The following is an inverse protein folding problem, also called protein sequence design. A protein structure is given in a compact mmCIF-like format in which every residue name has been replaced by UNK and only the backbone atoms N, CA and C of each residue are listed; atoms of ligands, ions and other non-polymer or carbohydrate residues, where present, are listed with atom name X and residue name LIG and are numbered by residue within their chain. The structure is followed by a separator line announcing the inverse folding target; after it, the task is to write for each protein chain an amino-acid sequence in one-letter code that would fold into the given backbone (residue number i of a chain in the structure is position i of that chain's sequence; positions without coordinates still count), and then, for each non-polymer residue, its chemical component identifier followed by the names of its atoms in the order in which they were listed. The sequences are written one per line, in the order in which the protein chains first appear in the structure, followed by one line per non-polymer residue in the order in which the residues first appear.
data_IF_209388396554
#
_entry.id   IF_209388396554
#
_cell.length_a   1.000
_cell.length_b   1.000
_cell.length_c   1.000
_cell.angle_alpha   90.00
_cell.angle_beta   90.00
_cell.angle_gamma   90.00
#
_symmetry.space_group_name_H-M   'P 1'
#
loop_
_entity.id
_entity.type
_entity.pdbx_description
1 polymer ?
#
# COMPACT_ATOMS: atom_id res chain seq x y z
N UNK A 1 14.16 -54.74 54.15
CA UNK A 1 14.27 -54.31 52.94
C UNK A 1 13.09 -54.80 51.82
N UNK A 2 12.17 -53.04 52.59
CA UNK A 2 11.47 -52.51 50.83
C UNK A 2 11.72 -51.21 52.08
N UNK A 3 11.73 -50.04 51.38
CA UNK A 3 12.10 -48.79 51.21
C UNK A 3 10.65 -48.07 50.89
N UNK A 4 9.53 -47.00 51.73
CA UNK A 4 8.59 -46.10 51.46
C UNK A 4 9.67 -45.27 50.45
N UNK A 5 8.60 -45.00 49.06
CA UNK A 5 8.71 -44.75 47.92
C UNK A 5 7.91 -43.52 48.12
N UNK A 6 8.22 -42.29 48.63
CA UNK A 6 7.17 -41.10 48.39
C UNK A 6 6.42 -40.67 47.19
N UNK A 7 5.35 -40.73 47.34
CA UNK A 7 4.35 -39.64 45.63
C UNK A 7 5.09 -38.36 45.82
N UNK A 8 5.73 -38.20 45.14
CA UNK A 8 5.93 -36.59 44.42
C UNK A 8 4.96 -36.13 43.92
N UNK A 9 4.32 -34.62 44.15
CA UNK A 9 3.18 -34.12 43.46
C UNK A 9 3.52 -33.75 42.12
N UNK A 10 2.35 -33.94 41.04
CA UNK A 10 3.11 -33.61 39.99
C UNK A 10 3.08 -32.22 39.95
N UNK A 11 4.63 -31.36 39.78
CA UNK A 11 5.14 -30.28 39.26
C UNK A 11 3.90 -29.33 38.56
N UNK A 12 3.17 -28.48 38.88
CA UNK A 12 2.49 -27.77 37.54
C UNK A 12 3.17 -26.94 36.38
N UNK A 13 3.09 -27.58 35.26
CA UNK A 13 3.30 -26.80 33.82
C UNK A 13 2.99 -25.49 34.06
N UNK A 14 4.29 -25.09 33.94
CA UNK A 14 3.99 -23.02 33.57
C UNK A 14 3.22 -22.63 32.62
N UNK A 15 2.04 -21.93 32.74
CA UNK A 15 1.61 -21.38 31.11
C UNK A 15 2.64 -21.04 30.39
N UNK A 16 2.56 -21.84 29.24
CA UNK A 16 3.05 -21.39 27.93
C UNK A 16 2.53 -20.08 27.83
N UNK A 17 3.86 -19.26 27.05
CA UNK A 17 3.55 -17.78 27.04
C UNK A 17 2.33 -18.00 25.51
N UNK A 18 0.99 -17.04 26.24
CA UNK A 18 0.50 -16.94 24.43
C UNK A 18 1.03 -16.70 23.28
N UNK A 19 0.85 -17.46 22.11
CA UNK A 19 1.77 -16.58 21.03
C UNK A 19 0.80 -15.26 20.76
N UNK A 20 1.82 -13.87 21.22
CA UNK A 20 1.30 -12.63 20.52
C UNK A 20 0.75 -12.44 19.36
N UNK A 21 -0.33 -11.86 19.25
CA UNK A 21 -0.93 -11.61 18.05
C UNK A 21 0.03 -11.16 16.94
N UNK A 22 -0.05 -12.41 16.21
CA UNK A 22 0.67 -11.72 14.59
C UNK A 22 0.11 -10.28 13.98
N UNK A 23 0.76 -9.47 13.39
CA UNK A 23 0.25 -8.31 12.55
C UNK A 23 -0.08 -8.67 11.12
N UNK A 24 -1.52 -9.10 10.80
CA UNK A 24 -2.08 -9.46 9.70
C UNK A 24 -0.95 -8.95 8.52
N UNK A 25 -0.79 -10.26 7.57
CA UNK A 25 -0.02 -9.47 6.26
C UNK A 25 -1.28 -8.83 5.24
N UNK A 26 -0.91 -7.69 5.06
CA UNK A 26 -1.39 -7.02 4.03
C UNK A 26 -0.72 -6.98 2.16
N UNK A 27 -2.09 -7.99 1.91
CA UNK A 27 -1.72 -7.81 0.14
C UNK A 27 -2.17 -6.89 -0.34
N UNK A 28 -1.94 -6.38 -1.08
CA UNK A 28 -1.93 -4.73 -1.82
C UNK A 28 -1.95 -5.60 -3.30
N UNK A 29 -3.28 -5.63 -3.75
CA UNK A 29 -3.42 -5.87 -5.51
C UNK A 29 -3.28 -4.89 -6.09
N UNK A 30 -2.13 -4.90 -6.87
CA UNK A 30 -2.25 -3.84 -8.13
C UNK A 30 -1.89 -4.90 -9.32
N UNK A 31 -2.22 -3.85 -10.48
CA UNK A 31 -1.95 -4.56 -12.10
C UNK A 31 -2.94 -3.79 -13.21
N UNK A 32 -2.65 -3.77 -13.98
CA UNK A 32 -3.06 -3.11 -15.40
C UNK A 32 -4.81 -3.05 -15.46
N UNK A 33 -5.43 -2.59 -16.08
CA UNK A 33 -7.04 -2.84 -16.18
C UNK A 33 -7.33 -4.46 -16.96
N UNK A 34 -7.92 -4.91 -16.49
CA UNK A 34 -8.22 -6.47 -17.38
C UNK A 34 -7.36 -7.37 -16.55
N UNK A 35 -6.20 -6.74 -16.01
CA UNK A 35 -5.32 -8.21 -15.49
C UNK A 35 -5.92 -8.93 -15.00
N UNK A 36 -7.08 -9.03 -14.33
CA UNK A 36 -7.90 -9.78 -13.57
C UNK A 36 -7.34 -9.81 -12.12
N UNK A 37 -7.65 -8.41 -11.26
CA UNK A 37 -6.84 -8.04 -9.87
C UNK A 37 -8.56 -8.39 -9.02
N UNK A 38 -9.94 -8.28 -9.14
CA UNK A 38 -10.59 -8.62 -8.70
C UNK A 38 -10.82 -9.88 -8.83
N UNK A 39 -11.02 -10.28 -9.56
CA UNK A 39 -11.43 -12.27 -9.68
C UNK A 39 -10.22 -12.74 -9.08
N UNK A 40 -8.80 -12.37 -9.07
CA UNK A 40 -7.97 -13.13 -8.24
C UNK A 40 -7.89 -12.46 -6.59
N UNK A 41 -8.74 -11.38 -6.22
CA UNK A 41 -8.96 -11.33 -4.73
C UNK A 41 -10.29 -11.88 -4.28
N UNK A 42 -11.10 -12.25 -5.45
CA UNK A 42 -12.10 -13.05 -5.17
C UNK A 42 -12.17 -14.32 -4.88
N UNK A 43 -10.88 -15.02 -5.69
CA UNK A 43 -10.53 -16.53 -5.50
C UNK A 43 -9.70 -16.85 -4.41
N UNK A 44 -8.82 -15.87 -4.13
CA UNK A 44 -8.06 -16.01 -3.00
C UNK A 44 -9.34 -15.75 -1.71
N UNK A 45 -10.15 -14.94 -1.49
CA UNK A 45 -11.24 -15.13 -0.68
C UNK A 45 -11.67 -16.48 -0.36
N UNK A 46 -12.20 -16.68 -1.13
CA UNK A 46 -12.82 -18.15 -1.10
C UNK A 46 -11.47 -19.27 -0.80
N UNK A 47 -10.32 -18.94 -1.38
CA UNK A 47 -9.35 -20.23 -1.01
C UNK A 47 -8.89 -20.29 0.38
N UNK A 48 -8.76 -18.73 0.72
CA UNK A 48 -8.68 -18.77 2.91
C UNK A 48 -10.03 -19.38 3.25
N UNK A 49 -11.19 -18.98 2.78
CA UNK A 49 -12.18 -19.29 3.63
C UNK A 49 -12.19 -21.12 3.55
N UNK A 50 -12.03 -21.44 2.79
CA UNK A 50 -11.95 -23.03 2.46
C UNK A 50 -11.10 -23.69 3.32
N UNK A 51 -9.70 -23.19 3.57
CA UNK A 51 -8.87 -23.21 4.86
C UNK A 51 -9.05 -22.89 6.14
N UNK A 52 -10.61 -22.11 6.76
CA UNK A 52 -10.72 -21.90 7.60
C UNK A 52 -9.96 -20.64 8.30
N UNK A 53 -9.31 -19.74 7.02
CA UNK A 53 -8.23 -18.51 8.03
C UNK A 53 -9.22 -17.57 6.65
N UNK A 54 -10.61 -17.04 7.26
CA UNK A 54 -11.34 -16.01 6.50
C UNK A 54 -10.20 -14.79 6.28
N UNK A 55 -9.75 -14.06 4.95
CA UNK A 55 -9.17 -13.00 5.16
C UNK A 55 -10.31 -11.87 5.29
N UNK A 56 -9.64 -10.61 5.62
CA UNK A 56 -10.26 -9.46 5.66
C UNK A 56 -10.24 -8.56 4.34
N UNK A 57 -11.92 -8.32 4.01
CA UNK A 57 -11.27 -7.61 2.26
C UNK A 57 -11.54 -6.22 2.36
N UNK A 58 -10.94 -5.31 1.45
CA UNK A 58 -11.13 -4.22 1.25
C UNK A 58 -11.03 -3.70 0.21
N UNK A 59 -12.24 -3.21 -0.52
CA UNK A 59 -12.83 -2.62 -1.94
C UNK A 59 -12.09 -1.31 -1.88
N UNK A 60 -11.01 -0.73 -2.66
CA UNK A 60 -10.42 0.53 -3.10
C UNK A 60 -10.87 0.49 -4.44
N UNK A 61 -11.93 0.01 -5.21
CA UNK A 61 -12.51 0.51 -6.55
C UNK A 61 -13.59 0.88 -6.63
N UNK A 62 -14.00 2.22 -7.11
CA UNK A 62 -15.11 3.17 -6.89
C UNK A 62 -15.75 2.71 -7.84
N UNK A 63 -15.10 2.57 -9.24
CA UNK A 63 -16.01 2.53 -10.39
C UNK A 63 -16.40 1.09 -10.83
N UNK A 64 -16.16 0.16 -9.75
CA UNK A 64 -16.53 -1.41 -9.74
C UNK A 64 -18.43 -1.69 -9.83
N UNK A 65 -18.84 -2.11 -10.46
CA UNK A 65 -20.31 -1.94 -10.78
C UNK A 65 -20.98 -3.33 -9.31
N UNK A 66 -20.26 -4.42 -9.14
CA UNK A 66 -20.87 -5.20 -8.59
C UNK A 66 -19.30 -5.85 -7.89
N UNK A 67 -19.35 -6.12 -6.53
CA UNK A 67 -17.92 -6.63 -6.15
C UNK A 67 -18.31 -8.19 -6.00
N UNK A 68 -17.83 -9.33 -6.37
CA UNK A 68 -18.05 -10.68 -6.49
C UNK A 68 -17.78 -11.10 -5.24
N UNK A 69 -17.46 -10.36 -4.10
CA UNK A 69 -16.77 -10.94 -2.80
C UNK A 69 -17.56 -10.46 -1.70
N UNK A 70 -17.62 -10.77 -0.19
CA UNK A 70 -17.71 -10.04 0.33
C UNK A 70 -16.99 -9.06 1.37
N UNK A 71 -16.57 -7.73 0.48
CA UNK A 71 -15.87 -6.95 1.34
C UNK A 71 -16.37 -6.26 2.83
N UNK A 72 -15.63 -6.17 3.77
CA UNK A 72 -15.21 -6.18 5.27
C UNK A 72 -15.32 -4.05 4.89
N UNK A 73 -15.00 -3.75 3.81
CA UNK A 73 -14.38 -2.19 3.74
C UNK A 73 -14.89 -2.09 2.77
N UNK A 74 -15.81 -1.32 1.86
CA UNK A 74 -16.11 -1.11 0.56
C UNK A 74 -16.16 0.86 0.00
N UNK A 75 -14.99 1.03 -0.69
CA UNK A 75 -15.16 2.64 -0.54
C UNK A 75 -16.44 3.04 -1.25
N UNK A 76 -17.40 2.52 -1.77
CA UNK A 76 -18.05 2.75 -2.29
C UNK A 76 -19.47 3.05 -1.12
N UNK A 77 -19.16 2.94 -0.10
CA UNK A 77 -20.29 3.06 1.09
C UNK A 77 -19.53 4.21 1.58
N UNK A 78 -18.83 5.01 1.29
CA UNK A 78 -18.50 5.67 1.87
C UNK A 78 -18.21 7.06 0.81
N UNK A 79 -18.21 6.58 -0.44
CA UNK A 79 -17.87 8.04 -1.67
C UNK A 79 -18.73 7.39 -2.80
N UNK A 80 -20.01 7.62 -3.39
CA UNK A 80 -20.72 7.80 -4.13
C UNK A 80 -19.80 8.24 -5.13
N UNK A 81 -19.26 7.40 -6.18
CA UNK A 81 -18.82 7.71 -7.38
C UNK A 81 -19.47 8.89 -8.76
N UNK A 82 -20.50 7.98 -8.85
CA UNK A 82 -21.63 9.14 -9.97
C UNK A 82 -21.63 10.08 -9.18
N UNK A 83 -22.01 10.56 -7.61
CA UNK A 83 -22.33 11.74 -7.60
C UNK A 83 -21.06 12.78 -7.64
N UNK A 84 -20.07 11.87 -7.03
CA UNK A 84 -18.43 12.99 -7.66
C UNK A 84 -18.25 13.36 -8.92
N UNK A 85 -18.49 12.08 -9.38
CA UNK A 85 -18.60 12.74 -11.21
C UNK A 85 -19.47 13.77 -11.68
N UNK A 86 -20.50 13.61 -11.16
CA UNK A 86 -21.66 14.80 -11.20
C UNK A 86 -21.38 16.03 -10.73
N UNK A 87 -21.23 16.22 -9.72
CA UNK A 87 -21.04 17.45 -8.73
C UNK A 87 -19.52 18.49 -8.88
N UNK A 88 -18.98 17.89 -9.26
CA UNK A 88 -17.56 18.04 -9.53
C UNK A 88 -16.78 18.22 -11.16
N UNK A 89 -18.09 17.51 -12.13
CA UNK A 89 -18.04 17.63 -13.63
C UNK A 89 -17.08 16.93 -14.11
N UNK A 90 -16.62 15.83 -13.34
CA UNK A 90 -15.21 14.94 -13.47
C UNK A 90 -15.39 13.97 -14.82
N UNK A 91 -14.54 13.57 -15.50
CA UNK A 91 -14.59 12.22 -16.47
C UNK A 91 -14.48 11.24 -15.44
N UNK A 92 -14.09 9.65 -16.18
CA UNK A 92 -14.14 8.76 -15.25
C UNK A 92 -12.85 8.62 -13.83
N UNK A 93 -11.80 8.89 -14.76
CA UNK A 93 -10.54 8.74 -13.85
C UNK A 93 -10.28 9.92 -12.86
N UNK A 94 -11.21 11.17 -13.18
CA UNK A 94 -10.90 12.41 -12.41
C UNK A 94 -11.80 11.97 -11.10
N UNK A 95 -12.94 11.01 -11.32
CA UNK A 95 -13.78 10.42 -10.69
C UNK A 95 -13.01 9.84 -9.40
N UNK A 96 -12.58 9.40 -10.02
CA UNK A 96 -12.07 7.99 -8.95
C UNK A 96 -10.60 8.80 -8.53
N UNK A 97 -10.04 9.31 -8.71
CA UNK A 97 -8.90 9.93 -7.73
C UNK A 97 -9.60 10.68 -6.90
N UNK A 98 -10.62 11.82 -7.17
CA UNK A 98 -11.47 12.38 -5.92
C UNK A 98 -12.14 11.43 -5.35
N UNK A 99 -12.71 10.09 -5.29
CA UNK A 99 -12.83 9.06 -4.55
C UNK A 99 -11.92 8.97 -3.52
N UNK A 100 -11.00 8.31 -4.38
CA UNK A 100 -9.84 7.90 -3.30
C UNK A 100 -9.19 8.75 -2.37
N UNK A 101 -9.06 10.25 -3.05
CA UNK A 101 -8.85 11.22 -2.05
C UNK A 101 -10.14 11.87 -0.85
N UNK A 102 -11.12 11.46 -1.56
CA UNK A 102 -11.66 11.44 -0.02
C UNK A 102 -12.06 10.57 1.05
N UNK A 103 -11.66 9.17 0.32
CA UNK A 103 -11.37 7.98 1.10
C UNK A 103 -10.30 8.02 1.94
N UNK A 104 -9.14 8.52 1.32
CA UNK A 104 -7.68 8.91 2.07
C UNK A 104 -8.01 9.57 3.58
N UNK A 105 -9.03 11.00 3.58
CA UNK A 105 -9.28 11.26 4.72
C UNK A 105 -10.25 10.57 6.03
N UNK A 106 -10.23 9.16 5.95
CA UNK A 106 -10.65 8.55 6.71
C UNK A 106 -9.79 7.13 6.78
N UNK A 107 -8.68 7.24 6.17
CA UNK A 107 -8.02 6.02 6.23
C UNK A 107 -7.40 5.67 7.72
N UNK A 108 -7.19 6.29 8.48
CA UNK A 108 -6.74 6.54 10.05
C UNK A 108 -8.14 5.44 11.17
N UNK A 109 -9.53 5.63 10.28
CA UNK A 109 -10.54 4.60 10.98
C UNK A 109 -10.56 3.35 10.10
N UNK A 110 -9.64 3.30 8.89
CA UNK A 110 -9.71 1.50 8.22
C UNK A 110 -8.42 0.97 9.05
N UNK A 111 -7.33 1.60 9.14
CA UNK A 111 -6.14 1.09 10.33
C UNK A 111 -6.76 0.49 11.12
N UNK A 112 -7.50 1.46 12.19
CA UNK A 112 -8.18 0.64 13.56
C UNK A 112 -9.54 -0.46 13.17
N UNK A 113 -9.76 -0.57 12.17
CA UNK A 113 -10.75 -1.70 12.11
C UNK A 113 -9.65 -3.04 11.64
N UNK A 114 -8.83 -2.35 10.70
CA UNK A 114 -7.53 -3.63 10.46
C UNK A 114 -7.25 -4.15 12.02
N UNK A 115 -6.80 -3.14 12.36
CA UNK A 115 -6.01 -3.40 13.97
C UNK A 115 -6.97 -4.02 14.64
N UNK A 116 -7.95 -4.02 14.76
CA UNK A 116 -9.53 -4.90 16.01
C UNK A 116 -9.87 -5.99 15.34
N UNK A 117 -8.89 -6.67 13.96
CA UNK A 117 -9.55 -7.75 13.33
C UNK A 117 -8.01 -8.68 12.93
N UNK A 118 -6.73 -7.98 13.67
CA UNK A 118 -5.45 -8.88 13.74
C UNK A 118 -5.97 -10.22 14.45
N UNK A 119 -6.82 -10.34 15.50
CA UNK A 119 -7.16 -11.52 16.15
C UNK A 119 -7.88 -12.64 15.50
N UNK A 120 -8.46 -11.82 14.43
CA UNK A 120 -9.83 -13.11 13.62
C UNK A 120 -9.33 -13.55 12.42
N UNK A 121 -8.08 -12.58 11.55
CA UNK A 121 -7.45 -12.74 10.22
C UNK A 121 -6.23 -12.55 10.30
N UNK A 122 -5.63 -13.68 8.91
CA UNK A 122 -4.06 -13.84 9.22
C UNK A 122 -3.54 -12.71 8.01
N UNK A 123 -4.88 -12.43 6.84
CA UNK A 123 -4.53 -11.96 5.68
C UNK A 123 -5.19 -10.52 5.69
N UNK A 124 -4.69 -9.82 4.92
CA UNK A 124 -5.48 -8.22 4.80
C UNK A 124 -5.46 -8.56 3.02
N UNK A 125 -6.90 -8.71 1.96
CA UNK A 125 -6.67 -8.54 0.85
C UNK A 125 -7.13 -6.84 0.79
N UNK A 126 -6.49 -6.04 -0.08
CA UNK A 126 -6.88 -4.63 -0.52
C UNK A 126 -7.20 -4.95 -2.12
N UNK A 127 -8.57 -4.96 -3.10
CA UNK A 127 -8.59 -4.72 -4.07
C UNK A 127 -8.24 -3.01 -4.85
N UNK A 128 -7.94 -3.21 -5.87
CA UNK A 128 -7.31 -1.54 -6.03
C UNK A 128 -8.01 -1.17 -7.60
N UNK A 129 -8.57 0.17 -7.91
CA UNK A 129 -8.61 0.42 -8.99
C UNK A 129 -8.04 -0.44 -10.10
N UNK A 130 -9.23 0.11 -11.08
CA UNK A 130 -8.48 -1.13 -12.31
C UNK A 130 -7.37 0.46 -12.94
N UNK A 131 -7.69 1.07 -13.13
CA UNK A 131 -6.75 2.11 -13.43
C UNK A 131 -5.50 2.41 -12.21
N UNK A 132 -4.41 1.39 -12.36
CA UNK A 132 -3.22 1.27 -11.44
C UNK A 132 -2.68 2.50 -11.48
N UNK A 133 -2.73 3.85 -12.29
CA UNK A 133 -2.35 4.97 -12.61
C UNK A 133 -2.58 6.47 -11.74
N UNK A 134 -3.64 5.68 -11.34
CA UNK A 134 -4.93 6.65 -10.47
C UNK A 134 -4.79 6.35 -8.81
N UNK A 135 -3.88 4.96 -9.01
CA UNK A 135 -3.73 4.75 -7.32
C UNK A 135 -1.85 4.70 -7.08
N UNK A 136 -1.32 4.27 -8.09
CA UNK A 136 0.09 4.76 -7.78
C UNK A 136 0.61 5.71 -7.91
N UNK A 137 -0.09 6.36 -8.78
CA UNK A 137 0.92 7.93 -9.14
C UNK A 137 0.11 9.38 -8.36
N UNK A 138 -0.65 8.91 -7.49
CA UNK A 138 -1.94 9.74 -6.95
C UNK A 138 -1.55 9.90 -5.26
N UNK A 139 -1.21 11.10 -4.54
CA UNK A 139 -1.33 11.39 -3.33
C UNK A 139 -1.68 10.55 -2.54
N UNK A 140 -3.07 10.10 -2.87
CA UNK A 140 -3.68 9.34 -1.29
C UNK A 140 -3.60 8.11 -1.96
N UNK A 141 -3.17 7.31 -3.16
CA UNK A 141 -2.70 6.06 -2.92
C UNK A 141 -1.68 6.04 -1.94
N UNK A 142 -0.34 7.32 -2.36
CA UNK A 142 0.55 7.16 -1.69
C UNK A 142 0.48 7.01 -0.07
N UNK A 143 -0.52 7.41 0.23
CA UNK A 143 -0.53 8.22 2.09
C UNK A 143 -1.33 6.37 2.46
N UNK A 144 -1.93 6.10 1.41
CA UNK A 144 -2.79 4.93 1.83
C UNK A 144 -1.60 3.62 2.04
N UNK A 145 -0.94 3.54 1.26
CA UNK A 145 0.33 2.70 0.82
C UNK A 145 1.23 2.72 1.99
N UNK A 146 1.61 4.03 2.45
CA UNK A 146 2.41 4.09 3.57
C UNK A 146 2.09 3.70 4.84
N UNK A 147 0.56 4.32 4.82
CA UNK A 147 0.01 4.01 6.12
C UNK A 147 -0.10 2.49 6.10
N UNK A 148 -0.41 1.58 5.31
CA UNK A 148 -0.54 0.03 5.86
C UNK A 148 0.84 -0.10 5.31
N UNK A 149 1.93 0.08 4.93
CA UNK A 149 3.64 -0.20 5.09
C UNK A 149 4.21 0.34 6.66
N UNK A 150 3.30 1.20 7.27
CA UNK A 150 3.76 1.77 8.54
C UNK A 150 3.62 1.27 9.50
N UNK A 151 2.27 0.19 9.48
CA UNK A 151 1.48 -0.53 10.65
C UNK A 151 1.81 -2.02 10.65
N UNK A 152 1.41 -2.58 9.27
CA UNK A 152 1.53 -3.86 9.11
C UNK A 152 2.38 -4.49 8.10
N UNK A 153 2.87 -5.44 7.74
CA UNK A 153 3.18 -6.49 6.78
C UNK A 153 2.41 -6.20 5.55
N UNK A 154 3.25 -5.29 4.59
CA UNK A 154 2.91 -5.08 3.42
C UNK A 154 3.35 -5.55 2.50
N UNK A 155 2.94 -6.07 1.41
CA UNK A 155 3.49 -7.02 0.24
C UNK A 155 2.41 -6.18 -0.81
N UNK A 156 3.46 -6.12 -1.78
CA UNK A 156 2.52 -5.87 -3.15
C UNK A 156 2.34 -6.34 -4.47
N UNK A 157 1.41 -7.15 -4.59
CA UNK A 157 1.32 -8.15 -5.44
C UNK A 157 0.72 -7.59 -7.21
N UNK A 158 1.34 -7.62 -7.88
CA UNK A 158 1.56 -7.22 -9.01
C UNK A 158 0.77 -8.06 -10.23
N UNK A 159 -0.35 -7.85 -10.38
CA UNK A 159 -1.20 -8.88 -11.38
C UNK A 159 -0.53 -8.61 -12.90
N UNK A 160 0.06 -9.29 -13.12
CA UNK A 160 -0.14 -9.32 -15.00
C UNK A 160 -0.90 -10.69 -15.90
N UNK A 161 -1.27 -9.59 -16.52
CA UNK A 161 -2.40 -10.81 -17.74
C UNK A 161 -1.13 -11.53 -18.72
N UNK A 162 -0.89 -12.87 -18.66
CA UNK A 162 0.01 -13.46 -19.58
C UNK A 162 -0.43 -13.93 -20.19
N UNK A 163 -2.01 -13.82 -21.25
CA UNK A 163 -2.18 -14.08 -22.43
C UNK A 163 -1.61 -12.85 -23.38
N UNK A 164 -1.71 -11.54 -22.26
CA UNK A 164 -1.35 -10.64 -23.39
C UNK A 164 -0.14 -10.27 -23.39
N UNK A 165 0.97 -10.52 -22.38
CA UNK A 165 2.03 -10.38 -22.43
C UNK A 165 3.24 -11.41 -23.20
N UNK A 166 2.50 -12.33 -24.03
CA UNK A 166 3.23 -13.30 -24.66
C UNK A 166 3.95 -12.26 -26.01
N UNK A 167 3.78 -11.74 -26.00
CA UNK A 167 4.37 -10.62 -27.17
C UNK A 167 5.74 -9.69 -25.93
N UNK A 168 7.00 -9.77 -26.60
CA UNK A 168 8.44 -9.50 -25.32
C UNK A 168 8.29 -7.92 -25.65
N UNK A 169 7.96 -7.29 -26.59
CA UNK A 169 7.99 -5.69 -26.72
C UNK A 169 7.00 -5.17 -25.50
N UNK A 170 5.56 -6.14 -24.93
CA UNK A 170 4.42 -5.53 -24.19
C UNK A 170 5.03 -6.63 -22.83
N UNK A 171 5.64 -7.39 -22.58
CA UNK A 171 6.03 -7.96 -22.00
C UNK A 171 7.49 -6.96 -21.08
N UNK A 172 8.26 -6.63 -21.77
CA UNK A 172 9.38 -5.69 -21.48
C UNK A 172 8.29 -4.37 -20.81
N UNK A 173 7.72 -3.95 -21.46
CA UNK A 173 6.99 -2.74 -21.14
C UNK A 173 6.47 -2.94 -19.52
N UNK A 174 5.82 -3.88 -19.72
CA UNK A 174 4.58 -4.16 -18.07
C UNK A 174 6.03 -4.48 -17.29
N UNK A 175 6.98 -5.08 -17.61
CA UNK A 175 7.81 -5.65 -16.25
C UNK A 175 9.08 -4.40 -15.93
N UNK A 176 8.87 -3.11 -16.98
CA UNK A 176 9.40 -1.70 -16.93
C UNK A 176 8.20 -1.02 -15.75
N UNK A 177 7.69 -1.17 -15.61
CA UNK A 177 6.18 -0.30 -15.12
C UNK A 177 6.13 -1.19 -13.95
N UNK A 178 6.39 -2.50 -13.83
CA UNK A 178 6.39 -3.49 -12.23
C UNK A 178 7.57 -2.64 -11.99
N UNK A 179 9.01 -2.63 -11.88
CA UNK A 179 10.21 -1.95 -11.40
C UNK A 179 9.97 -0.70 -10.85
N UNK A 180 9.35 0.20 -12.00
CA UNK A 180 8.79 1.32 -11.53
C UNK A 180 7.83 1.85 -10.20
N UNK A 181 7.14 0.76 -9.54
CA UNK A 181 6.40 0.63 -8.86
C UNK A 181 7.33 -0.15 -7.78
N UNK A 182 7.71 -1.19 -7.84
CA UNK A 182 8.77 -1.65 -6.51
C UNK A 182 9.50 -0.75 -6.20
N UNK A 183 10.19 0.13 -7.45
CA UNK A 183 11.05 1.37 -6.66
C UNK A 183 10.26 2.36 -6.09
N UNK A 184 9.26 2.67 -6.16
CA UNK A 184 8.48 3.75 -5.53
C UNK A 184 7.68 3.31 -4.44
N UNK A 185 7.31 2.31 -4.43
CA UNK A 185 6.61 1.71 -2.90
C UNK A 185 7.88 1.18 -1.97
N UNK A 186 8.93 0.69 -2.57
CA UNK A 186 10.09 0.14 -1.47
C UNK A 186 9.41 -1.10 -0.81
N UNK A 187 7.92 -1.64 -1.45
CA UNK A 187 7.61 -2.79 -0.52
C UNK A 187 7.76 -4.00 -1.18
N UNK A 188 8.24 -5.68 -0.31
CA UNK A 188 8.38 -6.61 -1.07
C UNK A 188 7.60 -6.64 -1.73
N UNK A 189 7.43 -7.37 -2.99
CA UNK A 189 6.89 -7.10 -4.68
C UNK A 189 6.81 -8.73 -5.40
N UNK A 190 5.84 -8.88 -5.32
CA UNK A 190 5.47 -10.19 -6.24
C UNK A 190 4.90 -10.22 -7.50
N UNK A 191 5.15 -10.72 -8.15
CA UNK A 191 4.55 -10.83 -9.55
C UNK A 191 3.78 -12.00 -9.67
N UNK A 192 2.36 -11.88 -10.03
CA UNK A 192 1.68 -12.83 -10.66
C UNK A 192 1.02 -12.59 -11.68
N UNK A 193 1.45 -13.85 -12.37
CA UNK A 193 1.30 -13.92 -13.54
C UNK A 193 0.11 -14.66 -13.88
N UNK A 194 -0.95 -13.92 -14.23
CA UNK A 194 -2.47 -14.82 -14.22
C UNK A 194 -2.76 -15.36 -15.29
N UNK A 195 -4.17 -16.01 -15.49
CA UNK A 195 -4.94 -16.87 -16.26
C UNK A 195 -4.28 -17.61 -16.88
N UNK A 196 -2.85 -18.44 -16.29
CA UNK A 196 -2.72 -20.17 -16.78
C UNK A 196 -3.37 -20.46 -16.90
N UNK A 197 -4.47 -20.88 -17.27
CA UNK A 197 -5.44 -21.58 -17.89
C UNK A 197 -5.78 -21.20 -19.14
N UNK A 198 -5.37 -20.06 -19.77
CA UNK A 198 -5.20 -19.49 -20.94
C UNK A 198 -4.05 -19.86 -21.73
N UNK A 199 -2.99 -19.30 -21.06
CA UNK A 199 -1.76 -19.64 -21.73
C UNK A 199 -0.41 -20.08 -20.35
N UNK A 200 0.36 -20.86 -20.66
CA UNK A 200 1.25 -20.68 -19.63
C UNK A 200 1.99 -19.95 -19.43
N UNK A 201 2.78 -20.00 -18.02
CA UNK A 201 3.80 -18.63 -17.99
C UNK A 201 5.10 -19.37 -18.03
N UNK A 202 5.59 -20.35 -18.67
CA UNK A 202 6.66 -21.06 -18.56
C UNK A 202 8.12 -19.84 -19.42
N UNK A 203 7.54 -19.39 -20.56
CA UNK A 203 7.94 -18.55 -21.40
C UNK A 203 8.63 -17.46 -20.61
N UNK A 204 7.65 -16.68 -20.01
CA UNK A 204 8.05 -15.49 -19.45
C UNK A 204 9.00 -15.92 -18.01
N UNK A 205 8.79 -16.88 -17.38
CA UNK A 205 9.92 -17.52 -16.15
C UNK A 205 10.72 -17.37 -17.06
N UNK A 206 11.43 -18.19 -17.89
CA UNK A 206 12.50 -18.62 -19.24
C UNK A 206 13.28 -16.83 -19.64
N UNK A 207 12.12 -16.05 -19.66
CA UNK A 207 12.79 -15.07 -20.45
C UNK A 207 13.24 -14.07 -19.27
N UNK A 208 12.79 -14.53 -17.73
CA UNK A 208 13.40 -13.25 -16.77
C UNK A 208 14.96 -14.25 -16.09
N UNK A 209 15.25 -15.56 -16.46
CA UNK A 209 15.72 -16.24 -15.95
C UNK A 209 16.60 -16.74 -16.82
N UNK A 210 16.87 -16.19 -18.00
CA UNK A 210 17.61 -16.09 -19.48
C UNK A 210 17.28 -14.99 -19.98
N UNK A 211 18.03 -14.47 -19.58
CA UNK A 211 18.31 -12.31 -20.47
C UNK A 211 18.24 -12.97 -22.11
N UNK A 212 19.16 -13.78 -22.40
CA UNK A 212 19.44 -13.88 -23.93
C UNK A 212 18.33 -14.47 -24.64
N UNK A 213 17.68 -15.73 -24.38
CA UNK A 213 16.62 -16.02 -24.91
C UNK A 213 15.63 -14.62 -25.29
N UNK A 214 15.38 -13.89 -23.98
CA UNK A 214 14.63 -12.66 -24.27
C UNK A 214 15.04 -11.82 -25.25
N UNK A 215 16.22 -11.53 -24.97
CA UNK A 215 17.05 -10.51 -26.03
C UNK A 215 16.45 -11.24 -27.77
N UNK A 216 17.06 -12.72 -27.95
CA UNK A 216 16.93 -12.57 -28.87
C UNK A 216 15.07 -13.27 -29.72
N UNK A 217 14.23 -13.28 -28.87
CA UNK A 217 12.85 -12.85 -28.97
C UNK A 217 12.51 -11.16 -29.23
N UNK A 218 13.08 -10.07 -28.93
CA UNK A 218 13.02 -9.07 -29.13
C UNK A 218 13.64 -9.00 -30.63
N UNK A 219 14.54 -9.60 -30.64
CA UNK A 219 15.68 -9.00 -32.35
C UNK A 219 14.45 -9.36 -32.97
N UNK A 220 13.84 -10.13 -33.02
CA UNK A 220 12.34 -11.15 -33.85
C UNK A 220 11.36 -9.70 -34.23
N UNK A 221 10.96 -8.88 -33.15
CA UNK A 221 10.02 -8.14 -33.62
C UNK A 221 10.06 -6.63 -33.79
N UNK A 222 11.52 -5.91 -33.63
CA UNK A 222 11.58 -4.42 -33.97
C UNK A 222 13.41 -4.20 -33.70
N UNK A 223 13.41 -3.99 -34.79
CA UNK A 223 15.40 -2.94 -35.16
C UNK A 223 15.48 -2.05 -33.85
N UNK A 224 14.42 -1.10 -33.22
CA UNK A 224 14.45 0.03 -32.71
C UNK A 224 14.76 -0.81 -31.05
N UNK A 225 13.56 -1.28 -30.99
CA UNK A 225 13.13 -1.66 -29.50
C UNK A 225 14.88 -2.97 -29.23
N UNK A 226 15.57 -3.54 -29.69
CA UNK A 226 16.57 -4.50 -29.16
C UNK A 226 17.84 -3.69 -29.12
N UNK A 227 18.11 -2.48 -29.13
CA UNK A 227 19.03 -1.07 -29.09
C UNK A 227 19.06 -1.09 -27.67
N UNK A 228 17.37 -0.57 -27.64
CA UNK A 228 17.10 -0.26 -25.91
C UNK A 228 17.61 -1.61 -25.27
N UNK A 229 16.49 -2.43 -25.13
CA UNK A 229 16.88 -3.81 -24.56
C UNK A 229 18.58 -3.74 -24.40
N UNK A 230 19.47 -4.12 -25.28
CA UNK A 230 20.68 -4.12 -25.12
C UNK A 230 21.52 -3.27 -24.27
N UNK A 231 20.87 -2.35 -24.42
CA UNK A 231 21.93 -0.85 -23.48
C UNK A 231 21.25 -0.72 -21.71
N UNK A 232 19.70 -1.54 -21.94
CA UNK A 232 19.09 -1.78 -20.28
C UNK A 232 19.39 -3.16 -19.95
N UNK A 233 19.86 -4.35 -20.63
CA UNK A 233 20.55 -5.57 -20.07
C UNK A 233 21.05 -5.61 -19.04
N UNK A 234 21.91 -5.25 -18.32
CA UNK A 234 22.61 -5.45 -17.04
C UNK A 234 21.48 -5.37 -16.36
N UNK A 235 20.56 -4.00 -16.20
CA UNK A 235 19.54 -3.47 -15.29
C UNK A 235 18.55 -4.26 -15.51
N UNK A 236 18.21 -4.66 -16.72
CA UNK A 236 17.05 -5.47 -16.50
C UNK A 236 17.63 -7.03 -15.97
N UNK A 237 18.06 -7.63 -16.06
CA UNK A 237 18.73 -8.71 -15.79
C UNK A 237 18.79 -8.78 -13.88
N UNK A 238 19.65 -7.76 -13.63
CA UNK A 238 19.73 -7.70 -11.98
C UNK A 238 18.47 -7.49 -11.23
N UNK A 239 17.25 -6.89 -11.98
CA UNK A 239 15.85 -6.49 -12.09
C UNK A 239 15.14 -7.97 -12.12
N UNK A 240 14.97 -8.51 -12.93
CA UNK A 240 14.46 -9.82 -12.61
C UNK A 240 14.70 -10.92 -11.89
N UNK A 241 16.32 -11.28 -11.66
CA UNK A 241 16.44 -12.13 -10.84
C UNK A 241 16.27 -11.95 -9.59
N UNK A 242 15.48 -10.93 -8.90
CA UNK A 242 15.59 -10.78 -7.81
C UNK A 242 13.83 -10.44 -7.79
N UNK A 243 12.94 -11.05 -8.19
CA UNK A 243 11.92 -10.69 -8.46
C UNK A 243 11.42 -11.73 -8.22
N UNK A 244 10.21 -12.60 -7.37
CA UNK A 244 9.55 -13.35 -7.36
C UNK A 244 8.32 -13.12 -8.21
N UNK A 245 8.29 -14.62 -8.67
CA UNK A 245 7.27 -14.53 -10.06
C UNK A 245 6.78 -15.77 -9.42
N UNK A 246 4.95 -16.17 -9.81
CA UNK A 246 4.20 -17.17 -9.66
C UNK A 246 3.29 -17.22 -10.52
N UNK A 247 2.99 -18.23 -11.17
CA UNK A 247 1.91 -18.04 -12.26
C UNK A 247 0.61 -18.54 -11.75
N UNK A 248 -0.42 -18.56 -11.55
CA UNK A 248 -1.86 -18.58 -11.15
C UNK A 248 -3.15 -18.55 -12.27
N UNK A 249 -3.99 -18.92 -11.87
CA UNK A 249 -5.40 -19.37 -12.40
C UNK A 249 -5.94 -18.29 -11.34
N UNK A 250 -6.46 -17.52 -11.65
CA UNK A 250 -7.85 -16.98 -10.64
C UNK A 250 -9.24 -17.74 -11.05
N UNK A 251 -9.14 -18.29 -12.00
CA UNK A 251 -10.71 -19.03 -12.17
C UNK A 251 -10.52 -20.40 -12.14
N UNK A 252 -9.22 -21.22 -12.28
CA UNK A 252 -8.93 -22.68 -11.93
C UNK A 252 -8.64 -22.58 -10.09
N UNK A 253 -7.48 -21.46 -9.69
CA UNK A 253 -7.12 -21.28 -8.01
C UNK A 253 -6.01 -22.40 -8.84
N UNK A 254 -5.52 -22.82 -9.39
CA UNK A 254 -3.90 -22.82 -9.46
C UNK A 254 -3.15 -22.44 -9.34
N UNK A 255 -1.71 -22.28 -8.92
CA UNK A 255 -0.52 -21.73 -8.30
C UNK A 255 -1.17 -21.25 -6.92
N UNK A 256 -2.00 -21.06 -6.31
CA UNK A 256 -2.63 -19.97 -4.87
C UNK A 256 -1.77 -20.79 -4.05
N UNK A 257 -1.26 -22.17 -3.79
CA UNK A 257 -0.53 -22.63 -2.69
C UNK A 257 1.17 -21.97 -2.80
N UNK A 258 1.61 -22.24 -3.96
CA UNK A 258 3.15 -21.26 -4.67
C UNK A 258 2.90 -20.13 -4.41
N UNK A 259 2.17 -19.59 -4.28
CA UNK A 259 1.41 -18.16 -4.49
C UNK A 259 2.07 -17.68 -2.80
N UNK A 260 1.06 -18.31 -1.62
CA UNK A 260 0.84 -18.25 -0.07
C UNK A 260 3.09 -18.38 0.12
N UNK A 261 3.44 -19.63 -0.64
CA UNK A 261 4.92 -19.76 -0.03
C UNK A 261 5.96 -18.49 -0.40
N UNK A 262 5.15 -18.00 -1.49
CA UNK A 262 6.01 -16.24 -1.56
C UNK A 262 5.66 -15.57 -0.92
N UNK A 263 4.59 -15.35 -0.63
CA UNK A 263 3.90 -14.41 0.01
C UNK A 263 4.92 -14.67 1.75
N UNK A 264 4.65 -15.97 2.44
CA UNK A 264 5.44 -16.01 3.33
C UNK A 264 6.67 -15.42 3.50
N UNK A 265 7.67 -16.04 2.32
CA UNK A 265 9.25 -15.45 1.91
C UNK A 265 8.84 -13.80 1.94
N UNK A 266 8.32 -13.31 1.57
CA UNK A 266 7.72 -11.91 1.31
C UNK A 266 7.87 -11.02 2.54
N UNK A 267 7.03 -11.78 3.85
CA UNK A 267 7.25 -11.98 4.89
C UNK A 267 7.92 -11.32 5.55
N UNK A 268 8.67 -12.19 5.64
CA UNK A 268 9.94 -12.65 5.92
C UNK A 268 10.87 -11.66 5.91
N UNK A 269 10.98 -10.98 4.49
CA UNK A 269 11.88 -10.30 4.36
C UNK A 269 11.55 -8.82 4.39
N UNK A 270 10.02 -8.38 4.45
CA UNK A 270 9.53 -6.96 5.01
C UNK A 270 9.93 -6.94 6.38
N UNK A 271 10.39 -7.85 7.13
CA UNK A 271 10.65 -7.95 8.39
C UNK A 271 12.13 -7.55 8.97
N UNK A 272 12.86 -8.42 7.76
CA UNK A 272 14.23 -8.33 7.50
C UNK A 272 14.84 -7.03 7.64
N UNK A 273 13.96 -6.95 6.53
CA UNK A 273 14.78 -5.31 5.53
C UNK A 273 14.13 -4.01 5.60
N UNK A 274 12.96 -4.14 5.20
CA UNK A 274 12.01 -2.72 4.89
C UNK A 274 11.72 -2.18 6.56
N UNK A 275 11.55 -3.16 7.50
CA UNK A 275 10.82 -2.21 8.75
C UNK A 275 12.37 -1.71 9.31
N UNK A 276 13.35 -2.55 9.60
CA UNK A 276 14.32 -1.67 10.12
C UNK A 276 14.90 -0.35 9.40
N UNK A 277 14.67 -0.75 8.27
CA UNK A 277 15.07 0.64 7.18
C UNK A 277 14.14 1.78 7.50
N UNK A 278 12.71 1.92 7.68
CA UNK A 278 11.52 2.09 7.79
C UNK A 278 11.98 3.39 9.50
N UNK A 279 11.91 2.32 9.84
CA UNK A 279 12.22 2.78 11.56
C UNK A 279 13.07 3.90 12.09
N UNK A 280 14.52 3.05 10.84
CA UNK A 280 15.72 4.58 11.33
C UNK A 280 15.27 5.70 10.57
N UNK A 281 14.82 5.52 9.01
CA UNK A 281 14.28 6.82 8.58
C UNK A 281 13.13 7.68 9.49
N UNK A 282 12.28 7.50 10.36
CA UNK A 282 11.14 7.57 10.96
C UNK A 282 11.71 8.37 12.18
N UNK A 283 12.87 7.97 12.47
CA UNK A 283 13.84 8.34 13.76
C UNK A 283 14.63 9.85 13.33
N UNK A 284 14.76 9.40 12.33
CA UNK A 284 16.01 10.64 11.47
C UNK A 284 15.29 11.70 11.50
N UNK A 285 13.88 11.55 11.13
CA UNK A 285 12.76 12.79 10.64
C UNK A 285 12.14 12.93 11.68
N UNK A 286 12.06 11.92 12.81
CA UNK A 286 11.80 13.01 14.29
C UNK A 286 12.66 13.77 15.32
N UNK A 287 14.03 13.12 14.69
CA UNK A 287 15.12 13.97 15.28
C UNK A 287 15.32 15.24 14.86
N UNK A 288 14.87 15.32 12.98
CA UNK A 288 15.58 16.31 12.55
C UNK A 288 14.12 17.28 12.69
N UNK A 289 12.94 17.26 12.68
CA UNK A 289 11.65 17.99 13.27
C UNK A 289 11.34 18.31 14.96
N UNK A 290 12.25 17.50 15.63
CA UNK A 290 12.31 18.03 16.61
C UNK A 290 13.69 18.93 17.18
N UNK A 291 14.73 19.19 16.74
CA UNK A 291 15.32 20.20 16.16
C UNK A 291 15.07 21.50 15.34
N UNK A 292 14.63 21.17 14.57
CA UNK A 292 13.95 22.44 13.74
C UNK A 292 12.92 22.91 14.73
N UNK A 293 12.16 22.43 15.69
CA UNK A 293 11.56 23.17 17.10
C UNK A 293 12.19 23.39 18.00
N UNK A 294 13.47 23.22 18.28
CA UNK A 294 14.08 23.71 19.02
C UNK A 294 15.11 25.28 18.71
N UNK A 295 15.32 24.85 17.16
CA UNK A 295 15.75 26.66 16.87
C UNK A 295 14.51 27.30 16.46
N UNK A 296 13.65 27.04 16.01
CA UNK A 296 12.61 28.08 16.18
C UNK A 296 12.34 28.65 17.22
N UNK A 297 12.29 27.56 18.34
CA UNK A 297 11.71 28.25 19.79
C UNK A 297 13.02 28.92 20.04
N UNK A 298 14.55 28.23 20.03
CA UNK A 298 15.47 29.52 20.59
C UNK A 298 15.50 31.01 19.56
N UNK A 299 14.69 30.61 18.49
CA UNK A 299 14.86 32.10 17.67
C UNK A 299 14.32 32.82 18.65
N UNK A 300 12.60 32.58 18.50
CA UNK A 300 12.10 33.33 19.20
C UNK A 300 12.05 33.93 20.68
N UNK A 301 13.18 32.90 21.66
CA UNK A 301 13.45 33.80 22.48
C UNK A 301 14.25 34.54 22.23
N UNK A 302 15.38 34.65 21.21
CA UNK A 302 16.25 36.00 21.25
C UNK A 302 15.57 37.34 20.40
N UNK A 303 14.72 36.58 19.83
CA UNK A 303 13.27 37.86 19.85
C UNK A 303 12.90 38.26 20.49
N UNK A 304 12.41 37.71 21.21
CA UNK A 304 11.40 38.44 22.51
C UNK A 304 12.11 39.22 23.70
N UNK A 305 13.95 38.86 23.63
CA UNK A 305 14.61 39.73 24.35
C UNK A 305 14.31 39.40 25.52
N UNK A 306 15.29 39.85 27.13
CA UNK A 306 15.22 38.78 28.35
C UNK A 306 14.03 40.43 28.58
N UNK A 307 12.51 39.60 28.59
CA UNK A 307 11.41 40.20 29.42
C UNK A 307 12.15 40.35 30.90
N UNK A 308 12.48 41.24 31.73
CA UNK A 308 13.05 41.51 32.74
C UNK A 308 11.42 40.96 33.48
N UNK A 309 11.41 39.71 34.12
CA UNK A 309 10.36 39.43 35.41
C UNK A 309 10.86 40.37 36.69
N UNK A 310 10.30 41.90 36.34
CA UNK A 310 10.02 42.71 37.20
C UNK A 310 9.15 42.02 38.48
N UNK A 311 9.68 41.89 39.74
CA UNK A 311 8.81 41.60 40.99
C UNK A 311 8.79 42.20 41.71
N UNK A 312 7.35 43.44 40.82
CA UNK A 312 7.35 44.32 41.19
C UNK A 312 5.72 44.38 41.81
N UNK A 313 5.42 44.47 42.92
CA UNK A 313 3.87 44.51 43.70
C UNK A 313 3.11 45.54 43.18
N UNK A 314 2.03 45.07 42.82
CA UNK A 314 0.90 46.32 42.79
C UNK A 314 -0.20 45.47 43.04
N UNK A 315 -1.02 45.83 44.44
CA UNK A 315 -2.15 45.27 44.27
C UNK A 315 -3.44 45.89 43.32
N UNK A 316 -4.80 45.27 42.97
CA UNK A 316 -5.90 45.87 42.65
C UNK A 316 -6.57 45.47 41.65
N UNK A 317 -7.84 44.23 42.28
CA UNK A 317 -9.00 44.57 41.94
C UNK A 317 -9.31 44.41 40.26
N UNK A 318 -9.82 42.79 39.97
CA UNK A 318 -10.99 43.07 38.96
C UNK A 318 -11.37 41.41 38.61
N UNK A 319 -12.33 41.22 39.35
CA UNK A 319 -13.06 39.75 38.96
C UNK A 319 -12.82 38.95 37.69
N UNK A 320 -13.89 37.75 38.13
CA UNK A 320 -12.62 36.37 37.10
C UNK A 320 -13.86 35.89 36.17
N UNK A 321 -13.09 35.60 35.08
CA UNK A 321 -13.93 34.79 33.80
C UNK A 321 -12.80 33.60 33.67
N UNK A 322 -13.19 32.82 33.31
CA UNK A 322 -13.62 30.94 33.07
C UNK A 322 -12.12 30.81 32.42
N UNK A 323 -11.52 29.90 33.08
CA UNK A 323 -11.19 28.39 33.05
C UNK A 323 -9.99 27.83 31.94
N UNK A 324 -8.80 27.67 32.10
CA UNK A 324 -8.10 26.73 31.53
C UNK A 324 -9.06 25.51 31.54
N UNK A 325 -9.39 24.86 30.33
CA UNK A 325 -9.34 23.67 30.73
C UNK A 325 -9.32 22.98 28.65
N UNK A 326 -8.14 21.91 28.93
CA UNK A 326 -8.26 21.25 27.77
C UNK A 326 -7.08 21.44 26.97
N UNK A 327 -5.83 21.11 27.07
CA UNK A 327 -5.05 20.65 26.33
C UNK A 327 -5.38 19.57 25.27
N UNK A 328 -6.02 19.61 24.13
CA UNK A 328 -6.47 18.58 23.33
C UNK A 328 -4.94 18.24 22.80
N UNK A 329 -4.44 16.76 22.79
CA UNK A 329 -3.03 16.27 22.39
C UNK A 329 -3.72 15.71 20.37
N UNK A 330 -4.41 16.87 19.97
CA UNK A 330 -4.85 17.17 18.59
C UNK A 330 -4.84 17.89 17.81
N UNK A 331 -3.30 18.80 17.52
CA UNK A 331 -2.80 19.87 16.62
C UNK A 331 -1.56 19.05 16.22
N UNK A 332 -1.52 17.93 14.89
CA UNK A 332 -0.32 17.63 14.55
C UNK A 332 -0.53 17.94 12.95
N UNK A 333 -2.20 17.84 12.55
CA UNK A 333 -2.00 18.46 10.92
C UNK A 333 -3.15 19.46 10.89
N UNK A 334 -2.04 20.94 10.59
CA UNK A 334 -3.33 21.78 9.78
C UNK A 334 -3.17 21.33 8.63
N UNK A 335 -4.72 20.75 8.11
CA UNK A 335 -5.03 20.89 6.84
C UNK A 335 -5.28 21.63 6.37
N UNK A 336 -5.26 23.02 5.17
CA UNK A 336 -6.14 23.65 4.39
C UNK A 336 -7.69 23.64 4.79
N UNK A 337 -8.55 24.18 4.92
CA UNK A 337 -9.82 24.32 4.71
C UNK A 337 -10.31 24.49 3.27
N UNK A 338 -10.84 23.39 2.74
CA UNK A 338 -11.22 23.23 1.58
C UNK A 338 -12.26 23.71 1.04
N UNK A 339 -13.34 24.67 2.09
CA UNK A 339 -14.29 25.38 1.95
C UNK A 339 -14.07 26.48 1.16
N UNK A 340 -13.04 26.99 0.93
CA UNK A 340 -12.40 28.35 0.01
C UNK A 340 -12.38 28.23 -1.64
N UNK A 341 -13.44 29.53 -1.88
CA UNK A 341 -13.11 28.95 -3.54
C UNK A 341 -12.16 29.39 -4.76
N UNK A 342 -11.05 29.69 -3.88
CA UNK A 342 -9.52 29.34 -4.67
C UNK A 342 -8.76 27.88 -4.15
N UNK A 343 -9.12 27.46 -2.97
CA UNK A 343 -8.37 26.29 -3.29
C UNK A 343 -9.11 25.05 -4.50
N UNK A 344 -10.73 25.37 -4.39
CA UNK A 344 -10.97 24.45 -5.88
C UNK A 344 -10.73 25.02 -7.05
N UNK A 345 -9.73 26.26 -7.06
CA UNK A 345 -9.24 26.83 -8.29
C UNK A 345 -8.15 25.48 -8.61
N UNK A 346 -7.44 25.56 -7.81
CA UNK A 346 -5.99 24.85 -7.94
C UNK A 346 -6.08 23.94 -7.84
N UNK A 347 -7.27 22.79 -7.34
CA UNK A 347 -8.06 21.49 -7.54
C UNK A 347 -7.95 21.62 -9.23
N UNK A 348 -8.72 22.43 -9.52
CA UNK A 348 -9.00 22.44 -10.87
C UNK A 348 -7.98 22.54 -12.01
N UNK A 349 -7.10 22.91 -11.12
CA UNK A 349 -5.94 23.39 -12.43
C UNK A 349 -5.10 21.97 -12.39
N UNK A 350 -4.41 21.65 -11.02
CA UNK A 350 -3.90 19.92 -10.85
C UNK A 350 -4.75 18.79 -11.64
N UNK A 351 -6.06 18.76 -11.56
CA UNK A 351 -7.00 17.83 -12.79
C UNK A 351 -6.43 17.75 -13.52
N UNK A 352 -6.71 19.34 -14.46
CA UNK A 352 -6.75 19.74 -15.48
C UNK A 352 -5.29 19.53 -16.60
N UNK A 353 -3.91 19.82 -15.90
CA UNK A 353 -2.87 18.75 -15.92
C UNK A 353 -2.90 17.42 -16.33
N UNK A 354 -3.07 16.82 -15.31
CA UNK A 354 -3.34 15.20 -15.90
C UNK A 354 -4.55 15.20 -16.60
N UNK A 355 -5.07 15.63 -16.95
CA UNK A 355 -5.90 15.25 -18.59
C UNK A 355 -5.61 15.57 -19.86
N UNK A 356 -4.77 16.60 -19.81
CA UNK A 356 -4.09 17.70 -21.03
C UNK A 356 -2.75 16.45 -21.37
N UNK A 357 -2.03 15.50 -20.79
CA UNK A 357 -1.85 14.90 -20.87
C UNK A 357 -1.64 13.51 -21.55
N UNK A 358 -2.90 13.46 -21.70
CA UNK A 358 -3.68 11.71 -22.09
C UNK A 358 -4.47 12.47 -23.53
N UNK A 359 -4.73 13.59 -23.92
CA UNK A 359 -5.26 14.22 -25.08
C UNK A 359 -4.02 14.21 -26.24
N UNK A 360 -2.91 13.87 -26.11
CA UNK A 360 -1.87 14.62 -27.10
C UNK A 360 -1.35 13.21 -27.83
N UNK A 361 -1.75 12.17 -27.34
CA UNK A 361 -1.59 10.86 -28.16
C UNK A 361 -2.72 10.13 -29.08
N UNK A 362 -3.71 10.69 -29.73
CA UNK A 362 -4.38 9.96 -30.40
C UNK A 362 -3.71 10.47 -32.03
#
# INVERSE_FOLDING_TARGET
MDSAVGAAAPEAEAPQPRPQPRPPVCLLVLGMAGSGKTTFVQRLTGYLHGLGSPPYVINLDPAVHEVPFPANIDIRDTVKYKEVMKQYGLGPNGGIVTSLNLFATRFDQVMKFIEKSQNMSQYVLIDTPGQIEVFTWSASGTIITEALASSFPTIVVYVMDTSRSTNPVTFMSNMLYACSILYKTKLPFIVVMNKTDIIDHSFAVEWMQDFETFQDALNQETTYVSNLTRSMSLVLDEFYSSLRVVGVSAVLGTGLEEFFVQVTSATEEYEREYRPEYERLKKTLAHAQSQQQKEQLDRLRKDMGPVALDRGAATGTSKPGAGLRGLNRGQLWQFPDFSTPEHQRQLRRSVGKVCDFGERRS
#
